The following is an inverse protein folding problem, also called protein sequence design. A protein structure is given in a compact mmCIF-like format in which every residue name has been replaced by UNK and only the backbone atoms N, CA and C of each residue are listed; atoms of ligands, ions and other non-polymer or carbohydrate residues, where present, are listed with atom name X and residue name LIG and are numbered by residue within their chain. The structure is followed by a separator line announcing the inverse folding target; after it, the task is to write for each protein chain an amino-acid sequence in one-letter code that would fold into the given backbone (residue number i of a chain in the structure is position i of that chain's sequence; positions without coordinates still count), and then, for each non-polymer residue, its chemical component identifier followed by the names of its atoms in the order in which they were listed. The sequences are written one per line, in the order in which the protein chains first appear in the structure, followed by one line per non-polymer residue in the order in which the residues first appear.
data_IF_840927396635
#
_entry.id   IF_840927396635
#
_cell.length_a   1.000
_cell.length_b   1.000
_cell.length_c   1.000
_cell.angle_alpha   90.00
_cell.angle_beta   90.00
_cell.angle_gamma   90.00
#
_symmetry.space_group_name_H-M   'P 1'
#
loop_
_entity.id
_entity.type
_entity.pdbx_description
1 polymer ?
#
# COMPACT_ATOMS: atom_id res chain seq x y z
N UNK A 1 12.25 -2.50 16.66
CA UNK A 1 11.38 -1.77 17.67
C UNK A 1 11.57 -0.48 17.65
N UNK A 2 11.65 0.50 16.62
CA UNK A 2 11.07 1.21 15.81
C UNK A 2 9.62 1.66 15.99
N UNK A 3 9.15 0.88 15.32
CA UNK A 3 7.69 0.85 14.90
C UNK A 3 6.82 0.48 16.13
N UNK A 4 6.99 -0.33 17.10
CA UNK A 4 6.07 0.20 18.44
C UNK A 4 6.20 0.92 19.17
N UNK A 5 7.21 1.96 19.54
CA UNK A 5 7.36 2.96 20.05
C UNK A 5 6.98 4.16 19.25
N UNK A 6 7.18 4.06 18.09
CA UNK A 6 6.55 5.73 17.03
C UNK A 6 4.54 5.07 17.37
N UNK A 7 4.42 3.66 17.09
CA UNK A 7 2.83 3.65 17.12
C UNK A 7 2.34 4.11 18.66
N UNK A 8 3.24 3.59 19.46
CA UNK A 8 2.78 4.27 21.16
C UNK A 8 2.95 6.07 21.48
N UNK A 9 4.05 6.99 20.72
CA UNK A 9 4.22 7.89 20.83
C UNK A 9 2.95 8.71 19.59
N UNK A 10 2.58 8.38 18.61
CA UNK A 10 1.24 8.62 17.47
C UNK A 10 -0.21 8.42 17.81
N UNK A 11 -0.55 7.52 18.83
CA UNK A 11 -1.27 6.84 19.42
C UNK A 11 -2.81 7.51 19.44
N UNK A 12 -2.67 8.74 20.26
CA UNK A 12 -3.68 9.74 21.02
C UNK A 12 -3.72 10.72 19.25
N UNK A 13 -2.61 10.72 18.62
CA UNK A 13 -3.06 11.68 17.05
C UNK A 13 -4.04 10.84 15.86
N UNK A 14 -3.32 9.41 15.85
CA UNK A 14 -3.62 8.40 15.02
C UNK A 14 -5.44 8.19 15.65
N UNK A 15 -5.61 8.49 16.73
CA UNK A 15 -7.20 8.17 17.51
C UNK A 15 -7.81 9.12 17.02
N UNK A 16 -7.45 10.43 17.32
CA UNK A 16 -8.10 12.00 17.12
C UNK A 16 -8.62 11.22 15.96
N UNK A 17 -7.66 11.58 14.71
CA UNK A 17 -7.84 11.42 13.47
C UNK A 17 -8.71 10.01 12.99
N UNK A 18 -8.96 8.78 13.17
CA UNK A 18 -9.70 7.93 13.15
C UNK A 18 -10.72 8.26 13.12
N UNK A 19 -10.76 9.10 14.66
CA UNK A 19 -12.28 9.65 15.15
C UNK A 19 -13.60 10.58 14.35
N UNK A 20 -12.75 10.69 13.42
CA UNK A 20 -12.90 11.95 12.59
C UNK A 20 -13.81 11.33 11.23
N UNK A 21 -14.86 11.58 10.41
CA UNK A 21 -15.01 10.87 9.74
C UNK A 21 -14.67 10.66 8.60
N UNK A 22 -13.73 10.91 8.30
CA UNK A 22 -13.25 11.26 6.65
C UNK A 22 -11.98 10.84 7.10
N UNK A 23 -10.96 9.61 6.80
CA UNK A 23 -9.86 9.01 6.85
C UNK A 23 -9.50 7.67 6.33
N UNK A 24 -8.82 7.93 5.49
CA UNK A 24 -7.90 6.70 5.29
C UNK A 24 -6.94 6.09 5.73
N UNK A 25 -6.53 6.21 6.99
CA UNK A 25 -5.81 5.40 7.86
C UNK A 25 -6.43 4.39 8.17
N UNK A 26 -6.06 3.35 8.05
CA UNK A 26 -6.34 1.96 8.90
C UNK A 26 -6.60 2.09 10.12
N UNK A 27 -7.78 1.81 11.16
CA UNK A 27 -7.70 2.02 12.57
C UNK A 27 -6.71 0.34 12.76
N UNK A 28 -5.80 0.75 14.36
CA UNK A 28 -5.46 -0.40 14.64
C UNK A 28 -6.58 -0.96 15.86
N UNK A 29 -6.94 -1.77 15.80
CA UNK A 29 -8.10 -2.62 17.08
C UNK A 29 -7.45 -3.23 18.33
N UNK A 30 -5.69 -3.37 18.02
CA UNK A 30 -5.07 -3.91 18.58
C UNK A 30 -3.56 -4.12 18.16
N UNK A 31 -2.53 -3.43 19.37
CA UNK A 31 -1.48 -3.70 18.92
C UNK A 31 -0.86 -4.52 20.60
N UNK A 32 0.09 -5.01 20.40
CA UNK A 32 0.25 -5.57 21.58
C UNK A 32 1.85 -6.39 21.46
N UNK A 33 2.79 -6.84 22.52
CA UNK A 33 3.64 -7.62 22.26
C UNK A 33 3.63 -8.75 22.71
N UNK A 34 3.66 -10.38 21.95
CA UNK A 34 3.55 -11.27 22.80
C UNK A 34 5.09 -11.90 23.52
N UNK A 35 4.82 -12.01 24.48
CA UNK A 35 5.90 -11.72 25.77
C UNK A 35 7.23 -13.50 25.66
N UNK A 36 6.11 -14.58 25.03
CA UNK A 36 7.03 -15.76 24.71
C UNK A 36 7.81 -15.15 23.38
N UNK A 37 7.29 -14.93 22.50
CA UNK A 37 8.27 -14.81 21.39
C UNK A 37 8.90 -13.76 21.12
N UNK A 38 8.84 -13.03 22.10
CA UNK A 38 8.74 -11.36 22.01
C UNK A 38 8.53 -10.42 20.71
N UNK A 39 7.28 -11.12 19.35
CA UNK A 39 7.05 -10.31 18.53
C UNK A 39 6.07 -8.81 18.93
N UNK A 40 6.09 -8.15 18.15
CA UNK A 40 4.52 -7.33 18.13
C UNK A 40 3.65 -7.84 17.26
N UNK A 41 2.48 -7.97 17.63
CA UNK A 41 1.41 -8.17 16.98
C UNK A 41 0.23 -6.54 16.73
N UNK A 42 -0.24 -6.92 15.34
CA UNK A 42 -1.14 -5.96 15.32
C UNK A 42 -2.53 -6.42 14.86
N UNK A 43 -3.96 -5.73 14.95
CA UNK A 43 -5.18 -6.18 14.30
C UNK A 43 -5.95 -5.01 13.86
N UNK A 44 -6.34 -5.36 12.47
CA UNK A 44 -6.91 -3.94 12.01
C UNK A 44 -7.63 -4.45 11.06
N UNK A 45 -8.76 -3.48 10.49
CA UNK A 45 -9.84 -3.97 9.65
C UNK A 45 -8.99 -4.67 7.83
N UNK A 46 -9.62 -5.56 7.44
CA UNK A 46 -9.05 -5.95 6.27
C UNK A 46 -9.44 -4.85 5.06
N UNK A 47 -8.54 -4.30 4.67
CA UNK A 47 -8.87 -3.28 3.87
C UNK A 47 -9.59 -4.04 2.22
N UNK A 48 -9.59 -4.93 1.91
CA UNK A 48 -10.37 -6.07 0.97
C UNK A 48 -11.84 -6.60 0.98
N UNK A 49 -12.45 -5.99 2.45
CA UNK A 49 -13.29 -6.39 2.97
C UNK A 49 -14.76 -7.04 2.22
N UNK A 50 -15.61 -7.86 2.28
CA UNK A 50 -16.53 -7.84 1.67
C UNK A 50 -17.64 -7.76 2.90
N UNK A 51 -19.17 -6.85 2.37
CA UNK A 51 -20.30 -7.75 3.20
C UNK A 51 -21.21 -8.35 2.95
N UNK A 52 -21.55 -9.62 3.83
CA UNK A 52 -22.28 -11.10 3.89
C UNK A 52 -21.63 -12.18 3.68
N UNK A 53 -22.09 -13.15 3.98
CA UNK A 53 -21.46 -14.43 3.82
C UNK A 53 -21.25 -15.04 2.74
N UNK A 54 -21.16 -15.04 1.33
CA UNK A 54 -20.96 -15.45 0.48
C UNK A 54 -19.91 -15.72 -0.62
N UNK A 55 -18.90 -15.51 0.68
CA UNK A 55 -17.29 -15.47 0.41
C UNK A 55 -16.81 -16.68 -1.45
N UNK A 56 -17.66 -16.29 -2.48
CA UNK A 56 -16.83 -16.69 -3.59
C UNK A 56 -15.44 -16.11 -3.42
N UNK A 57 -14.58 -16.37 -4.01
CA UNK A 57 -13.42 -16.20 -4.42
C UNK A 57 -13.32 -14.74 -4.79
N UNK A 58 -12.46 -14.07 -4.38
CA UNK A 58 -12.61 -12.09 -5.13
C UNK A 58 -11.68 -12.31 -5.82
N UNK A 59 -11.99 -12.23 -7.20
CA UNK A 59 -10.89 -11.91 -7.97
C UNK A 59 -10.80 -10.20 -7.65
N UNK A 60 -10.03 -9.72 -7.78
CA UNK A 60 -9.19 -8.66 -8.11
C UNK A 60 -8.77 -8.70 -9.33
N UNK A 61 -9.17 -7.94 -10.83
CA UNK A 61 -8.24 -7.65 -11.61
C UNK A 61 -6.53 -7.27 -11.86
N UNK A 62 -6.82 -6.15 -10.84
CA UNK A 62 -5.10 -5.51 -10.51
C UNK A 62 -5.38 -5.13 -9.03
N UNK A 63 -4.34 -5.59 -8.40
CA UNK A 63 -3.95 -4.98 -6.59
C UNK A 63 -2.71 -4.26 -7.24
N UNK A 64 -2.03 -2.58 -6.80
CA UNK A 64 -1.59 -1.87 -6.74
C UNK A 64 -0.99 -1.52 -5.01
N UNK A 65 0.35 -1.57 -5.09
CA UNK A 65 0.89 -1.00 -3.84
C UNK A 65 1.66 0.55 -4.23
N UNK A 66 0.30 1.77 -4.07
CA UNK A 66 0.58 2.95 -4.86
C UNK A 66 0.95 4.15 -3.50
N UNK A 67 2.64 4.76 -3.86
CA UNK A 67 3.01 5.18 -2.89
C UNK A 67 3.37 6.86 -3.45
N UNK A 68 3.18 7.41 -4.77
CA UNK A 68 3.32 8.22 -5.03
C UNK A 68 4.73 8.71 -5.64
N UNK A 69 6.05 7.65 -5.67
CA UNK A 69 6.94 7.93 -5.81
C UNK A 69 7.46 6.51 -6.97
N UNK A 70 8.80 6.36 -7.74
CA UNK A 70 8.61 5.71 -8.93
C UNK A 70 8.88 4.41 -8.03
N UNK A 71 8.46 3.53 -6.43
CA UNK A 71 8.28 2.34 -6.37
C UNK A 71 6.94 2.13 -6.42
N UNK A 72 5.86 2.71 -7.29
CA UNK A 72 4.62 2.06 -7.13
C UNK A 72 4.85 0.84 -8.09
N UNK A 73 3.77 -0.20 -7.28
CA UNK A 73 3.95 -1.87 -7.92
C UNK A 73 3.00 -2.11 -8.03
N UNK A 74 2.35 -2.87 -9.25
CA UNK A 74 1.12 -3.82 -9.35
C UNK A 74 1.81 -5.04 -8.67
N UNK A 75 0.77 -5.43 -7.68
CA UNK A 75 1.05 -6.72 -6.56
C UNK A 75 0.38 -8.15 -7.51
N UNK A 76 -0.65 -7.93 -8.34
CA UNK A 76 -1.69 -8.41 -8.98
C UNK A 76 -2.10 -8.00 -10.32
N UNK A 77 -1.99 -8.83 -10.96
CA UNK A 77 -3.03 -8.98 -12.58
C UNK A 77 -3.65 -10.38 -12.96
N UNK A 78 -5.19 -9.87 -13.31
CA UNK A 78 -5.44 -11.29 -13.62
C UNK A 78 -5.84 -12.58 -12.25
N UNK A 79 -5.39 -12.08 -11.30
CA UNK A 79 -5.05 -13.30 -10.53
C UNK A 79 -4.27 -13.37 -10.34
N UNK A 80 -3.10 -13.35 -11.02
CA UNK A 80 -1.67 -13.70 -10.88
C UNK A 80 -0.75 -12.71 -10.29
N UNK A 81 0.50 -13.31 -9.00
CA UNK A 81 1.34 -12.51 -8.69
C UNK A 81 2.51 -11.61 -9.48
N UNK A 82 2.29 -10.57 -9.81
CA UNK A 82 3.28 -10.03 -10.39
C UNK A 82 4.72 -10.38 -9.66
N UNK A 83 5.59 -10.70 -10.86
CA UNK A 83 7.32 -10.80 -10.20
C UNK A 83 7.60 -9.47 -9.90
N UNK A 84 8.11 -9.75 -8.80
CA UNK A 84 8.87 -8.60 -7.96
C UNK A 84 10.37 -8.25 -8.78
N UNK A 85 10.54 -6.92 -9.69
CA UNK A 85 11.11 -6.41 -10.51
C UNK A 85 11.85 -5.63 -8.94
N UNK A 86 13.12 -6.31 -8.44
CA UNK A 86 13.71 -5.64 -7.23
C UNK A 86 14.45 -4.22 -7.65
N UNK A 87 14.88 -4.31 -8.79
CA UNK A 87 15.84 -2.82 -9.47
C UNK A 87 14.53 -2.41 -10.43
N UNK A 88 14.56 -1.18 -10.62
CA UNK A 88 14.25 -0.22 -11.00
C UNK A 88 14.78 1.30 -11.55
N UNK A 89 16.07 0.63 -11.61
CA UNK A 89 17.55 1.74 -11.82
C UNK A 89 17.50 2.31 -13.17
N UNK A 90 16.90 1.69 -13.91
CA UNK A 90 16.58 2.19 -15.82
C UNK A 90 15.69 1.48 -16.62
N UNK A 91 14.30 2.15 -16.22
CA UNK A 91 13.56 2.77 -17.12
C UNK A 91 13.60 4.55 -17.39
N UNK A 92 14.29 4.57 -18.39
CA UNK A 92 14.00 5.95 -19.08
C UNK A 92 12.97 6.24 -19.29
N UNK A 93 11.99 5.51 -19.68
CA UNK A 93 10.83 5.23 -20.45
C UNK A 93 9.71 4.83 -19.18
N UNK A 94 9.41 4.64 -17.82
CA UNK A 94 8.53 4.82 -17.17
C UNK A 94 8.36 5.80 -16.88
N UNK A 95 7.61 6.90 -17.54
CA UNK A 95 6.87 7.83 -17.34
C UNK A 95 5.78 7.45 -16.01
N UNK A 96 5.61 8.33 -14.88
CA UNK A 96 4.54 7.34 -13.79
C UNK A 96 3.09 7.51 -14.75
N UNK A 97 2.25 6.93 -13.82
CA UNK A 97 0.78 6.59 -14.07
C UNK A 97 0.25 8.64 -13.59
N UNK A 98 0.52 9.47 -14.66
CA UNK A 98 0.50 10.71 -14.78
C UNK A 98 1.57 11.85 -15.07
N UNK A 99 2.19 11.70 -16.30
CA UNK A 99 2.93 12.27 -17.17
C UNK A 99 1.71 12.87 -18.03
N UNK A 100 1.17 13.64 -17.48
CA UNK A 100 0.20 14.67 -18.69
C UNK A 100 1.62 15.42 -19.05
N UNK A 101 1.22 15.34 -20.60
CA UNK A 101 1.40 16.74 -21.46
C UNK A 101 2.78 17.14 -20.87
N UNK A 102 4.13 16.66 -20.65
CA UNK A 102 5.38 17.47 -21.55
C UNK A 102 6.26 16.94 -20.54
N UNK A 103 6.67 15.60 -20.30
CA UNK A 103 7.83 15.65 -19.42
C UNK A 103 9.16 15.27 -20.83
N UNK A 104 10.06 15.95 -20.62
CA UNK A 104 11.42 16.49 -21.57
C UNK A 104 12.16 14.74 -21.68
N UNK A 105 11.73 13.44 -20.85
CA UNK A 105 12.84 12.59 -21.40
C UNK A 105 11.41 12.09 -22.50
N UNK A 106 10.43 11.83 -22.22
CA UNK A 106 9.64 11.03 -23.46
C UNK A 106 9.79 11.67 -24.62
N UNK A 107 10.33 13.18 -25.18
CA UNK A 107 10.54 13.42 -26.09
C UNK A 107 11.58 13.32 -26.58
N UNK A 108 12.81 12.85 -25.49
CA UNK A 108 14.09 12.04 -26.27
C UNK A 108 13.88 11.11 -27.06
N UNK A 109 13.10 10.06 -26.44
CA UNK A 109 12.94 8.33 -26.81
C UNK A 109 12.40 8.33 -28.36
N UNK A 110 11.47 8.73 -29.18
CA UNK A 110 10.79 8.72 -30.13
C UNK A 110 9.67 7.78 -30.31
N UNK A 111 9.31 7.39 -29.14
CA UNK A 111 7.94 6.42 -28.91
C UNK A 111 6.84 6.95 -29.92
N UNK A 112 6.64 7.02 -31.47
CA UNK A 112 5.38 7.69 -31.97
C UNK A 112 4.40 5.86 -32.04
#
# INVERSE_FOLDING_TARGET
EGDHQCLLELTEALCTRASQNESFISPFYLHFKDLQSGRNFGAMPNAFWRKGNNVKKIFWKFMMDLKGCQDDRMIKWDNEKTPEVHKRFWMCWNCWFCCDCGCYYCSACGCS
#
